data_IF_957240644346
#
_entry.id   IF_957240644346
#
_cell.length_a   1.000
_cell.length_b   1.000
_cell.length_c   1.000
_cell.angle_alpha   90.00
_cell.angle_beta   90.00
_cell.angle_gamma   90.00
#
_symmetry.space_group_name_H-M   'P 1'
#
loop_
_entity.id
_entity.type
_entity.pdbx_description
1 polymer ?
#
# COMPACT_ATOMS: atom_id res chain seq x y z
N UNK A 1 4.67 -10.56 8.20
CA UNK A 1 3.58 -11.78 7.75
C UNK A 1 4.01 -11.91 6.09
N UNK A 2 4.32 -10.42 5.63
CA UNK A 2 4.16 -10.44 3.89
C UNK A 2 5.93 -10.58 3.07
N UNK A 3 6.71 -10.73 4.16
CA UNK A 3 7.74 -11.64 3.11
C UNK A 3 7.62 -12.68 2.92
N UNK A 4 7.33 -13.96 3.15
CA UNK A 4 7.10 -14.54 2.47
C UNK A 4 6.33 -14.89 1.39
N UNK A 5 5.38 -14.16 0.73
CA UNK A 5 4.61 -14.08 -0.28
C UNK A 5 5.42 -13.23 -1.18
N UNK A 6 6.60 -12.46 -1.05
CA UNK A 6 7.39 -12.01 -2.38
C UNK A 6 8.52 -12.79 -2.32
N UNK A 7 8.86 -13.42 -1.55
CA UNK A 7 10.09 -14.51 -1.71
C UNK A 7 9.28 -15.26 -2.74
N UNK A 8 7.85 -16.19 -2.71
CA UNK A 8 7.31 -17.11 -3.51
C UNK A 8 7.14 -15.93 -4.94
N UNK A 9 6.84 -14.90 -4.94
CA UNK A 9 6.76 -14.00 -6.04
C UNK A 9 8.10 -14.45 -6.93
N UNK A 10 8.86 -13.33 -6.21
CA UNK A 10 10.20 -14.45 -6.97
C UNK A 10 10.49 -15.49 -7.48
N UNK A 11 10.48 -16.49 -6.57
CA UNK A 11 10.37 -17.95 -6.71
C UNK A 11 9.80 -18.58 -8.63
N UNK A 12 8.31 -18.08 -8.07
CA UNK A 12 7.91 -18.07 -9.23
C UNK A 12 8.00 -17.38 -10.50
N UNK A 13 7.89 -16.26 -10.45
CA UNK A 13 8.40 -15.61 -11.82
C UNK A 13 9.81 -15.98 -12.64
N UNK A 14 10.83 -16.87 -11.82
CA UNK A 14 11.43 -17.05 -12.45
C UNK A 14 11.37 -18.51 -13.09
N UNK A 15 10.64 -19.05 -13.02
CA UNK A 15 9.99 -20.36 -13.24
C UNK A 15 9.32 -20.84 -14.64
N UNK A 16 10.36 -21.45 -15.43
CA UNK A 16 10.36 -21.45 -16.59
C UNK A 16 8.75 -22.12 -17.37
N UNK A 17 8.27 -22.73 -16.32
CA UNK A 17 6.83 -23.50 -16.34
C UNK A 17 5.90 -23.01 -15.28
N UNK A 18 4.98 -22.28 -15.67
CA UNK A 18 3.88 -22.54 -14.57
C UNK A 18 2.45 -22.52 -14.77
N UNK A 19 2.21 -23.66 -13.66
CA UNK A 19 0.41 -23.88 -13.41
C UNK A 19 -0.22 -23.12 -13.64
N UNK A 20 -1.50 -23.43 -14.06
CA UNK A 20 -2.56 -22.50 -14.37
C UNK A 20 -2.69 -21.45 -12.99
N UNK A 21 -2.92 -21.99 -11.80
CA UNK A 21 -3.22 -21.93 -10.41
C UNK A 21 -1.76 -20.16 -10.25
N UNK A 22 -0.80 -21.02 -10.50
CA UNK A 22 0.86 -20.15 -10.38
C UNK A 22 0.80 -18.75 -10.88
N UNK A 23 0.51 -19.30 -12.48
CA UNK A 23 0.28 -18.03 -13.22
C UNK A 23 -0.77 -17.04 -12.97
N UNK A 24 -2.29 -17.34 -12.34
CA UNK A 24 -3.14 -16.38 -11.60
C UNK A 24 -2.77 -15.84 -10.48
N UNK A 25 -2.20 -16.56 -10.01
CA UNK A 25 -1.10 -16.42 -8.38
C UNK A 25 -0.92 -14.79 -8.54
N UNK A 26 0.43 -14.91 -9.66
CA UNK A 26 1.14 -13.64 -10.19
C UNK A 26 0.37 -12.86 -10.78
N UNK A 27 -0.18 -12.63 -11.54
CA UNK A 27 -0.96 -12.03 -12.40
C UNK A 27 -2.01 -11.07 -11.50
N UNK A 28 -2.70 -11.60 -10.94
CA UNK A 28 -4.08 -11.35 -9.61
C UNK A 28 -3.13 -10.31 -8.48
N UNK A 29 -2.06 -11.08 -7.67
CA UNK A 29 -2.05 -10.65 -6.39
C UNK A 29 -0.88 -9.58 -6.03
N UNK A 30 -0.04 -9.32 -7.28
CA UNK A 30 1.01 -8.34 -7.39
C UNK A 30 0.75 -6.91 -7.97
N UNK A 31 1.05 -5.85 -7.59
CA UNK A 31 0.25 -5.19 -8.04
C UNK A 31 1.71 -4.03 -7.99
N UNK A 32 1.56 -2.99 -9.85
CA UNK A 32 2.62 -2.09 -9.76
C UNK A 32 2.05 -1.13 -10.21
N UNK A 33 2.74 0.28 -10.05
CA UNK A 33 2.06 1.43 -10.31
C UNK A 33 2.29 2.56 -9.07
N UNK A 34 1.32 3.31 -9.07
CA UNK A 34 1.36 4.36 -8.31
C UNK A 34 1.07 3.82 -6.97
N UNK A 35 1.56 3.83 -5.92
CA UNK A 35 0.36 3.73 -4.10
C UNK A 35 0.54 5.03 -3.62
N UNK A 36 -0.55 5.69 -2.16
CA UNK A 36 -0.48 6.30 -2.06
C UNK A 36 -0.61 6.26 -0.45
N UNK A 37 0.03 7.20 0.35
CA UNK A 37 -0.18 6.93 2.05
C UNK A 37 0.05 7.68 2.51
N UNK A 38 -1.14 8.39 3.63
CA UNK A 38 -1.42 9.51 4.38
C UNK A 38 -0.55 8.80 6.31
N UNK A 39 -0.40 10.46 6.56
CA UNK A 39 -0.32 10.21 8.17
C UNK A 39 -0.45 11.01 8.68
N UNK A 40 -0.65 11.33 10.06
CA UNK A 40 -1.22 12.95 10.84
C UNK A 40 0.51 13.64 10.15
N UNK A 41 -0.02 15.20 10.22
CA UNK A 41 0.91 15.98 10.03
C UNK A 41 0.85 16.16 11.70
N UNK A 42 2.35 16.36 11.46
CA UNK A 42 3.29 16.75 13.16
C UNK A 42 3.94 18.22 13.09
N UNK A 43 3.73 19.13 13.62
CA UNK A 43 4.18 20.71 13.17
C UNK A 43 5.59 20.51 13.84
N UNK A 44 5.67 19.37 14.79
CA UNK A 44 7.42 19.18 15.94
C UNK A 44 8.14 18.39 15.20
N UNK A 45 7.79 17.62 14.54
CA UNK A 45 8.66 16.34 13.51
C UNK A 45 8.59 16.62 12.16
N UNK A 46 9.86 17.68 12.27
CA UNK A 46 10.71 18.09 10.76
C UNK A 46 10.30 17.35 9.98
N UNK A 47 10.32 16.32 9.72
CA UNK A 47 10.80 14.83 8.96
C UNK A 47 9.89 13.74 8.99
N UNK A 48 8.93 13.54 8.06
CA UNK A 48 7.91 13.21 7.64
C UNK A 48 7.67 10.98 7.40
N UNK A 49 8.97 11.01 7.09
CA UNK A 49 9.02 8.94 7.01
C UNK A 49 9.98 8.70 7.54
N UNK A 50 9.77 7.44 8.23
CA UNK A 50 10.80 6.70 9.03
C UNK A 50 11.01 5.36 7.95
N UNK A 51 12.22 5.15 6.61
CA UNK A 51 11.49 4.21 6.24
C UNK A 51 11.85 2.59 7.21
N UNK A 52 11.05 1.65 6.74
CA UNK A 52 11.24 0.80 7.43
C UNK A 52 11.80 -0.88 6.39
N UNK A 53 12.06 -1.95 6.81
CA UNK A 53 11.67 -3.08 6.04
C UNK A 53 10.51 -3.57 6.19
N UNK A 54 9.57 -3.40 7.18
CA UNK A 54 8.14 -3.98 6.96
C UNK A 54 7.09 -3.35 5.80
N UNK A 55 6.32 -4.25 5.89
CA UNK A 55 4.93 -3.72 5.19
C UNK A 55 4.19 -3.26 5.76
N UNK A 56 3.83 -1.78 5.08
CA UNK A 56 2.86 -0.76 5.17
C UNK A 56 1.56 -0.92 4.52
N UNK A 57 0.41 -0.01 4.86
CA UNK A 57 -0.75 -0.03 4.29
C UNK A 57 -0.55 1.24 3.32
N UNK A 58 -0.65 1.02 2.15
CA UNK A 58 -1.13 2.02 1.25
C UNK A 58 -2.85 2.03 0.74
N UNK A 59 -2.66 2.76 -0.40
CA UNK A 59 -3.74 2.64 -1.44
C UNK A 59 -3.69 2.87 -2.94
N UNK A 60 -4.18 2.11 -3.55
CA UNK A 60 -3.82 2.24 -5.02
C UNK A 60 -4.27 3.83 -5.72
N UNK A 61 -5.17 4.61 -5.27
CA UNK A 61 -5.68 5.54 -5.57
C UNK A 61 -6.28 6.68 -4.30
N UNK A 62 -6.60 7.19 -4.80
CA UNK A 62 -6.77 9.06 -3.63
C UNK A 62 -7.94 8.68 -3.51
N UNK A 63 -8.84 7.88 -3.32
CA UNK A 63 -10.23 7.60 -3.56
C UNK A 63 -10.02 6.59 -2.36
N UNK A 64 -9.26 5.72 -2.54
CA UNK A 64 -8.92 4.24 -1.23
C UNK A 64 -8.49 5.04 0.36
N UNK A 65 -8.11 6.35 0.14
CA UNK A 65 -7.48 6.79 0.99
C UNK A 65 -8.63 7.79 1.56
N UNK A 66 -9.63 8.66 0.93
CA UNK A 66 -10.76 9.01 1.73
C UNK A 66 -11.86 8.24 2.01
N UNK A 67 -11.58 6.99 2.27
CA UNK A 67 -12.21 5.72 3.45
C UNK A 67 -11.71 5.57 4.64
N UNK A 68 -10.54 6.02 4.87
CA UNK A 68 -9.50 5.87 5.94
C UNK A 68 -9.18 7.76 7.10
N UNK A 69 -9.88 8.23 6.59
CA UNK A 69 -9.70 9.75 6.76
C UNK A 69 -10.56 10.00 7.28
N UNK A 70 -10.36 11.70 7.97
CA UNK A 70 -10.86 12.45 9.21
C UNK A 70 -10.09 13.64 8.87
N UNK A 71 -11.18 14.51 9.20
CA UNK A 71 -10.92 16.51 8.94
C UNK A 71 -9.59 16.63 8.98
N UNK A 72 -8.66 17.46 8.93
CA UNK A 72 -7.47 17.98 9.45
C UNK A 72 -6.27 17.66 8.09
N UNK A 73 -5.35 18.56 9.05
CA UNK A 73 -3.89 18.27 8.04
C UNK A 73 -2.86 17.16 7.73
N UNK A 74 -2.78 16.68 7.05
CA UNK A 74 -1.76 15.44 6.45
C UNK A 74 -0.62 15.48 5.77
N UNK A 75 -0.20 14.88 5.76
CA UNK A 75 1.37 14.16 4.97
C UNK A 75 0.81 13.33 3.78
N UNK A 76 0.86 13.68 2.63
CA UNK A 76 0.52 12.20 2.06
C UNK A 76 2.04 12.20 1.17
N UNK A 77 1.89 11.08 1.29
CA UNK A 77 3.45 10.11 0.68
C UNK A 77 2.88 9.50 -0.63
N UNK A 78 3.47 9.95 -2.01
CA UNK A 78 3.21 9.18 -3.22
C UNK A 78 4.35 8.51 -3.29
N UNK A 79 4.06 7.57 -3.45
CA UNK A 79 5.06 6.22 -3.99
C UNK A 79 4.78 5.25 -5.37
N UNK A 80 5.73 4.73 -5.62
CA UNK A 80 5.95 3.70 -7.12
C UNK A 80 6.16 2.59 -6.69
N UNK A 81 5.53 1.30 -6.92
CA UNK A 81 6.15 0.08 -6.97
C UNK A 81 6.02 -0.59 -8.59
N UNK A 82 7.39 -1.56 -8.05
CA UNK A 82 8.09 -2.00 -9.92
C UNK A 82 7.93 -3.75 -9.76
N UNK A 83 7.93 -4.15 -10.79
CA UNK A 83 8.24 -5.58 -10.79
C UNK A 83 8.93 -5.61 -10.21
N UNK A 84 10.73 -5.18 -9.46
CA UNK A 84 11.76 -5.43 -8.95
C UNK A 84 10.69 -5.40 -7.74
N UNK A 85 10.16 -5.31 -6.92
CA UNK A 85 9.70 -4.25 -5.91
C UNK A 85 7.94 -4.10 -5.60
N UNK A 86 7.09 -4.98 -6.07
CA UNK A 86 5.85 -5.18 -6.14
C UNK A 86 4.82 -4.92 -4.88
N UNK A 87 4.22 -4.29 -5.08
CA UNK A 87 2.92 -4.18 -4.01
C UNK A 87 2.43 -5.47 -4.11
N UNK A 88 1.94 -5.54 -2.85
CA UNK A 88 0.32 -6.87 -2.66
C UNK A 88 -0.77 -6.26 -2.78
N UNK A 89 -1.94 -6.57 -3.87
CA UNK A 89 -2.91 -6.33 -3.57
C UNK A 89 -3.69 -6.97 -2.83
N UNK A 90 -4.20 -6.53 -1.40
CA UNK A 90 -4.69 -7.32 -0.47
C UNK A 90 -6.25 -8.04 -0.29
N UNK A 91 -7.13 -7.22 -1.17
CA UNK A 91 -8.24 -7.46 -1.73
C UNK A 91 -8.07 -8.54 -2.49
N UNK A 92 -7.22 -8.74 -3.83
CA UNK A 92 -7.06 -9.98 -4.34
C UNK A 92 -6.23 -11.15 -4.01
N UNK A 93 -5.58 -11.14 -2.89
CA UNK A 93 -5.00 -11.66 -2.10
C UNK A 93 -5.90 -12.71 -1.48
N UNK A 94 -6.77 -12.40 -0.87
CA UNK A 94 -7.86 -12.74 0.22
C UNK A 94 -8.86 -13.33 -0.48
N UNK A 95 -9.08 -12.45 -1.99
CA UNK A 95 -9.83 -13.22 -2.56
C UNK A 95 -8.92 -14.71 -3.32
N UNK A 96 -8.62 -14.82 -3.84
CA UNK A 96 -7.56 -15.82 -4.38
C UNK A 96 -7.29 -16.86 -2.94
N UNK A 97 -7.14 -16.19 -1.96
CA UNK A 97 -6.38 -17.57 -0.70
C UNK A 97 -8.38 -18.32 -0.38
N UNK A 98 -9.45 -17.62 -0.62
CA UNK A 98 -10.86 -17.95 -0.72
C UNK A 98 -11.26 -18.96 -1.45
N UNK A 99 -10.56 -18.56 -3.04
CA UNK A 99 -11.16 -19.43 -3.94
C UNK A 99 -10.69 -20.84 -4.04
N UNK A 100 -8.80 -21.06 -3.40
CA UNK A 100 -7.90 -22.05 -3.88
C UNK A 100 -7.54 -22.93 -2.49
N UNK A 101 -8.01 -22.20 -1.06
CA UNK A 101 -7.78 -22.99 -0.02
C UNK A 101 -9.78 -23.17 0.54
N UNK A 102 -10.37 -24.25 0.42
CA UNK A 102 -11.59 -24.96 0.95
C UNK A 102 -11.83 -24.75 2.31
N UNK A 103 -11.87 -22.78 3.01
CA UNK A 103 -11.65 -22.25 3.69
C UNK A 103 -13.20 -22.38 3.81
N UNK A 104 -13.60 -23.32 3.77
CA UNK A 104 -14.60 -23.57 5.11
C UNK A 104 -14.94 -23.26 6.80
N UNK A 105 -13.96 -22.87 6.85
CA UNK A 105 -12.96 -23.15 8.36
C UNK A 105 -12.88 -21.72 9.00
N UNK A 106 -12.37 -20.63 8.44
CA UNK A 106 -11.92 -19.63 8.89
C UNK A 106 -13.27 -18.22 8.83
N UNK A 107 -14.14 -18.72 8.44
CA UNK A 107 -15.57 -17.86 8.14
C UNK A 107 -16.01 -17.54 9.41
N UNK A 108 -15.34 -18.10 11.14
CA UNK A 108 -15.96 -18.01 12.01
C UNK A 108 -15.22 -16.78 12.87
N UNK A 109 -14.92 -15.67 12.22
CA UNK A 109 -14.33 -14.53 13.18
C UNK A 109 -14.37 -12.71 12.22
N UNK A 110 -14.54 -13.36 10.24
CA UNK A 110 -13.99 -11.94 10.22
C UNK A 110 -14.81 -12.08 8.38
N UNK A 111 -15.91 -11.84 8.69
CA UNK A 111 -16.84 -12.34 7.36
C UNK A 111 -16.80 -11.20 6.03
N UNK A 112 -17.69 -11.57 4.99
CA UNK A 112 -17.46 -10.36 4.00
C UNK A 112 -17.17 -9.27 4.02
N UNK A 113 -17.83 -8.65 5.06
CA UNK A 113 -17.53 -6.94 5.32
C UNK A 113 -16.37 -6.66 5.60
N UNK A 114 -14.96 -7.39 6.01
CA UNK A 114 -14.23 -7.27 6.09
C UNK A 114 -13.35 -7.22 4.59
N UNK A 115 -14.13 -7.79 3.54
CA UNK A 115 -13.42 -8.04 2.17
C UNK A 115 -13.65 -6.55 1.67
N UNK A 116 -15.26 -6.03 1.82
CA UNK A 116 -15.22 -4.85 1.38
C UNK A 116 -14.67 -3.79 2.06
N UNK A 117 -13.69 -3.53 3.19
CA UNK A 117 -13.31 -2.69 3.61
C UNK A 117 -11.56 -2.59 2.66
N UNK A 118 -11.13 -3.81 2.72
CA UNK A 118 -9.70 -3.32 1.40
C UNK A 118 -10.20 -3.36 0.22
N UNK A 119 -11.60 -3.48 -0.28
CA UNK A 119 -11.89 -3.30 -1.61
C UNK A 119 -12.17 -1.85 -1.41
N UNK A 120 -12.81 -0.76 -0.75
CA UNK A 120 -12.85 0.45 -0.54
C UNK A 120 -11.51 1.25 -0.20
N UNK A 121 -11.02 0.64 0.65
CA UNK A 121 -9.81 1.29 0.51
C UNK A 121 -8.76 0.86 -0.25
N UNK A 122 -9.41 0.44 -1.92
CA UNK A 122 -8.16 -0.34 -2.45
C UNK A 122 -6.63 -1.02 -2.19
N UNK A 123 -6.48 -1.24 -0.97
CA UNK A 123 -5.24 -2.15 -0.08
C UNK A 123 -4.25 -2.30 -0.90
N UNK A 124 -3.24 -1.86 -0.69
CA UNK A 124 -1.81 -2.34 -1.23
C UNK A 124 -0.74 -2.18 -0.19
N UNK A 125 -0.53 -3.30 0.33
CA UNK A 125 0.44 -3.84 1.02
C UNK A 125 2.37 -3.62 0.40
N UNK A 126 3.31 -2.76 0.88
CA UNK A 126 4.30 -2.22 0.35
C UNK A 126 5.26 -1.93 1.32
N UNK A 127 6.16 -1.81 1.36
CA UNK A 127 7.87 -1.82 2.22
C UNK A 127 7.82 -0.15 1.91
N UNK A 128 7.58 0.58 2.88
CA UNK A 128 7.88 2.27 3.41
C UNK A 128 9.34 2.32 3.43
N UNK A 129 9.89 2.42 1.84
CA UNK A 129 11.61 2.63 1.47
C UNK A 129 11.98 3.75 0.77
N UNK A 130 12.98 4.47 0.72
CA UNK A 130 13.56 5.45 0.40
C UNK A 130 13.28 5.15 -1.13
N UNK A 131 13.33 4.04 -1.90
CA UNK A 131 12.98 3.60 -3.30
C UNK A 131 12.02 4.19 -3.97
N UNK A 132 10.96 3.19 -2.92
CA UNK A 132 9.47 3.73 -3.53
C UNK A 132 8.50 5.13 -3.34
N UNK A 133 9.50 5.96 -2.46
CA UNK A 133 8.67 7.39 -2.36
C UNK A 133 9.30 8.41 -3.42
N UNK A 134 8.27 8.69 -4.09
CA UNK A 134 8.06 9.65 -5.18
C UNK A 134 8.08 10.76 -4.78
N UNK A 135 7.22 11.35 -3.89
CA UNK A 135 6.58 12.65 -3.68
C UNK A 135 6.29 12.54 -2.17
N UNK A 136 6.38 13.70 -1.28
CA UNK A 136 5.89 13.85 -0.43
C UNK A 136 4.99 15.33 -0.20
N UNK A 137 3.53 15.42 0.15
CA UNK A 137 2.75 16.55 -0.10
C UNK A 137 2.09 16.80 1.60
N UNK A 138 1.83 18.29 1.90
CA UNK A 138 1.29 18.38 3.01
C UNK A 138 -0.26 18.76 2.37
N UNK A 139 -0.97 18.20 2.96
CA UNK A 139 -2.63 18.39 1.81
C UNK A 139 -3.90 19.20 3.82
N UNK A 140 -4.26 19.91 3.05
CA UNK A 140 -5.64 20.05 4.19
C UNK A 140 -6.99 19.43 3.76
N UNK A 141 -7.15 18.31 4.42
CA UNK A 141 -8.03 17.73 4.06
C UNK A 141 -9.76 17.98 4.67
N UNK A 142 -9.79 19.18 5.16
CA UNK A 142 -10.51 20.06 5.41
C UNK A 142 -11.32 20.46 4.49
N UNK A 143 -10.42 21.08 3.54
CA UNK A 143 -11.20 21.72 2.42
C UNK A 143 -11.52 20.62 1.48
N UNK A 144 -13.36 21.40 1.02
CA UNK A 144 -13.90 20.36 0.31
C UNK A 144 -13.74 20.59 -1.14
N UNK A 145 -12.81 21.85 -1.53
CA UNK A 145 -12.03 21.66 -3.17
C UNK A 145 -11.82 20.39 -3.43
N UNK A 146 -11.95 20.15 -4.31
CA UNK A 146 -11.39 19.20 -5.34
C UNK A 146 -9.65 18.69 -4.81
N UNK A 147 -9.96 18.01 -3.77
CA UNK A 147 -8.52 17.02 -3.52
C UNK A 147 -7.47 16.59 -4.28
N UNK A 148 -8.08 16.89 -6.08
CA UNK A 148 -7.04 17.12 -7.04
C UNK A 148 -6.32 18.00 -7.11
N UNK A 149 -6.37 19.10 -6.53
CA UNK A 149 -5.49 20.23 -5.87
C UNK A 149 -4.23 19.84 -5.19
N UNK A 150 -3.52 18.79 -5.45
CA UNK A 150 -2.84 18.21 -4.41
C UNK A 150 -2.14 19.26 -4.28
N UNK A 151 -1.56 19.30 -2.67
CA UNK A 151 -0.79 20.61 -1.88
C UNK A 151 0.39 20.19 -2.13
N UNK A 152 1.53 21.44 -1.44
CA UNK A 152 2.62 21.92 -1.83
C UNK A 152 3.62 20.77 -1.46
N UNK A 153 4.25 19.86 -2.99
CA UNK A 153 5.83 19.41 -2.11
C UNK A 153 6.82 20.11 -1.24
N UNK A 154 6.74 19.03 -0.17
CA UNK A 154 8.21 18.99 0.46
C UNK A 154 9.14 18.63 -0.50
N UNK A 155 10.06 19.42 0.16
CA UNK A 155 11.53 19.86 0.03
C UNK A 155 11.93 18.34 0.23
N UNK A 156 12.88 17.26 -0.82
CA UNK A 156 13.30 16.34 -1.05
C UNK A 156 14.28 15.92 0.08
N UNK A 157 15.16 17.45 0.83
CA UNK A 157 16.33 17.26 1.86
C UNK A 157 15.45 16.95 3.14
N UNK A 158 14.03 17.05 3.43
CA UNK A 158 13.44 17.21 4.48
C UNK A 158 12.37 16.01 4.64
N UNK A 159 12.50 15.04 3.42
CA UNK A 159 11.29 13.56 3.72
C UNK A 159 11.60 13.06 5.10
N UNK A 160 13.26 12.52 5.27
CA UNK A 160 13.42 11.38 5.89
C UNK A 160 13.82 11.70 7.20
N UNK A 161 13.44 10.87 8.57
CA UNK A 161 14.47 11.25 9.71
C UNK A 161 15.81 11.14 9.78
N UNK A 162 16.47 11.59 10.50
CA UNK A 162 18.25 11.58 10.27
C UNK A 162 17.79 9.89 11.23
N UNK A 163 18.40 9.14 11.03
CA UNK A 163 18.43 7.89 11.53
C UNK A 163 19.63 8.01 12.60
N UNK A 164 19.25 8.18 14.11
CA UNK A 164 20.73 7.95 14.82
C UNK A 164 21.30 6.94 14.29
N UNK A 165 22.40 6.33 13.76
CA UNK A 165 22.79 5.16 13.66
C UNK A 165 23.48 5.37 15.02
#
# INVERSE_FOLDING_TARGET
MFLPLISKYKCLSEKEELSEIESEFLRNIFYTGQIFRIHPYSKTTRKFVFPTKYYSHWSRNLEGIQYIKNNGIWVLLIGEVTEDNPGIDIFRLLTFIFEYNDIRTMISSRGPRQLLRYENENEIAAVLSKEIIKDIRIIDMSDETDYRIIGKSVPQNKWYRKTML
#
